data_IF_743653153403
#
_entry.id   IF_743653153403
#
_cell.length_a   1.000
_cell.length_b   1.000
_cell.length_c   1.000
_cell.angle_alpha   90.00
_cell.angle_beta   90.00
_cell.angle_gamma   90.00
#
_symmetry.space_group_name_H-M   'P 1'
#
loop_
_entity.id
_entity.type
_entity.pdbx_description
1 polymer ?
#
# COMPACT_ATOMS: atom_id res chain seq x y z
N UNK A 1 0.08 20.60 5.63
CA UNK A 1 -0.46 19.54 5.40
C UNK A 1 0.47 18.74 5.98
N UNK A 2 0.88 17.79 7.16
CA UNK A 2 2.30 16.97 7.85
C UNK A 2 1.95 15.91 6.73
N UNK A 3 3.28 15.40 6.07
CA UNK A 3 3.54 14.43 5.26
C UNK A 3 2.71 13.32 5.46
N UNK A 4 1.91 12.20 4.54
CA UNK A 4 1.14 10.82 5.15
C UNK A 4 1.70 10.24 4.10
N UNK A 5 1.63 8.95 4.29
CA UNK A 5 1.81 7.70 3.54
C UNK A 5 0.35 6.89 3.28
N UNK A 6 0.18 6.65 1.97
CA UNK A 6 -0.70 5.83 1.71
C UNK A 6 -0.29 4.40 0.45
N UNK A 7 -1.33 3.09 0.39
CA UNK A 7 -0.33 2.65 -0.37
C UNK A 7 -1.60 2.48 -2.10
N UNK A 8 -0.80 2.79 -2.76
CA UNK A 8 -1.58 1.78 -4.16
C UNK A 8 -1.15 0.75 -4.44
N UNK A 9 -2.43 -0.30 -4.73
CA UNK A 9 -2.15 -1.57 -5.81
C UNK A 9 -2.61 -1.50 -6.62
N UNK A 10 -2.10 -2.38 -7.47
CA UNK A 10 -2.50 -2.67 -9.48
C UNK A 10 -2.92 -4.18 -9.33
N UNK A 11 -3.77 -4.48 -9.25
CA UNK A 11 -4.42 -6.14 -9.52
C UNK A 11 -4.53 -6.17 -11.09
N UNK A 12 -3.70 -6.63 -11.63
CA UNK A 12 -3.50 -6.58 -13.15
C UNK A 12 -4.93 -7.75 -13.51
N UNK A 13 -4.53 -9.53 -12.82
CA UNK A 13 -5.29 -10.38 -13.09
C UNK A 13 -6.80 -9.97 -12.42
N UNK A 14 -7.61 -9.06 -11.57
CA UNK A 14 -8.64 -9.03 -11.46
C UNK A 14 -9.08 -7.37 -11.79
N UNK A 15 -8.16 -6.87 -12.64
CA UNK A 15 -8.77 -5.64 -13.63
C UNK A 15 -9.20 -4.14 -12.56
N UNK A 16 -8.49 -4.23 -11.33
CA UNK A 16 -8.76 -3.37 -10.30
C UNK A 16 -7.71 -2.81 -9.43
N UNK A 17 -7.73 -1.65 -9.22
CA UNK A 17 -7.16 -0.55 -8.80
C UNK A 17 -7.39 -0.32 -7.35
N UNK A 18 -6.62 -0.74 -6.56
CA UNK A 18 -6.72 -0.58 -4.72
C UNK A 18 -5.72 1.08 -4.11
N UNK A 19 -6.91 1.50 -3.22
CA UNK A 19 -6.05 2.51 -2.31
C UNK A 19 -6.52 2.50 -1.27
N UNK A 20 -5.46 2.41 -0.01
CA UNK A 20 -5.96 2.98 1.52
C UNK A 20 -4.51 3.92 1.91
N UNK A 21 -5.00 4.09 2.87
CA UNK A 21 -3.90 4.63 3.88
C UNK A 21 -4.52 4.37 5.29
N UNK A 22 -3.55 4.90 6.13
CA UNK A 22 -3.91 4.86 7.70
C UNK A 22 -4.90 5.81 8.23
N UNK A 23 -5.28 6.72 7.51
CA UNK A 23 -6.14 7.99 8.07
C UNK A 23 -7.60 7.82 7.39
N UNK A 24 -7.56 6.99 6.43
CA UNK A 24 -8.95 6.72 5.41
C UNK A 24 -9.17 7.93 4.84
N UNK A 25 -8.20 8.55 4.26
CA UNK A 25 -8.32 9.79 3.48
C UNK A 25 -8.76 9.90 2.13
N UNK A 26 -9.62 10.53 1.75
CA UNK A 26 -10.46 10.49 0.44
C UNK A 26 -9.11 10.86 0.03
N UNK A 27 -8.65 9.89 -1.35
CA UNK A 27 -7.71 9.89 -2.47
C UNK A 27 -8.45 11.23 -3.14
N UNK A 28 -6.74 11.82 -3.23
CA UNK A 28 -7.05 13.42 -4.43
C UNK A 28 -7.45 12.25 -6.04
N UNK A 29 -8.49 13.03 -6.64
CA UNK A 29 -8.92 12.21 -8.00
C UNK A 29 -7.41 12.54 -8.57
N UNK A 30 -6.44 13.44 -8.92
CA UNK A 30 -5.38 13.60 -9.36
C UNK A 30 -4.34 12.27 -9.36
N UNK A 31 -4.41 11.25 -8.30
CA UNK A 31 -3.37 10.29 -7.75
C UNK A 31 -3.72 9.37 -9.19
N UNK A 32 -5.68 9.11 -9.10
CA UNK A 32 -5.66 8.62 -10.24
C UNK A 32 -5.14 8.55 -12.10
N UNK A 33 -5.14 9.86 -12.06
CA UNK A 33 -4.30 9.94 -13.28
C UNK A 33 -3.08 9.80 -13.28
N UNK A 34 -2.54 10.25 -12.44
CA UNK A 34 -0.93 9.67 -12.22
C UNK A 34 -0.57 7.88 -12.58
N UNK A 35 -1.56 7.49 -12.12
CA UNK A 35 -1.64 5.41 -11.82
C UNK A 35 -1.88 5.41 -13.28
N UNK A 36 -2.84 6.26 -13.96
CA UNK A 36 -3.37 5.58 -15.50
C UNK A 36 -1.58 5.81 -16.47
N UNK A 37 -0.87 7.30 -15.89
CA UNK A 37 -0.06 7.67 -16.77
C UNK A 37 1.36 6.54 -16.81
N UNK A 38 1.32 5.98 -15.45
CA UNK A 38 2.45 5.16 -15.00
C UNK A 38 2.41 3.57 -15.74
N UNK A 39 0.74 3.69 -15.58
CA UNK A 39 0.53 2.11 -16.55
C UNK A 39 0.70 2.32 -18.22
N UNK A 40 0.65 3.20 -18.26
CA UNK A 40 0.72 4.00 -19.87
C UNK A 40 2.11 3.85 -20.18
N UNK A 41 2.97 4.47 -19.36
CA UNK A 41 4.75 4.24 -19.83
C UNK A 41 5.21 2.71 -19.14
N UNK A 42 4.53 1.98 -18.06
CA UNK A 42 4.85 0.42 -18.45
C UNK A 42 4.67 0.10 -19.28
N UNK A 43 3.63 -0.07 -20.22
CA UNK A 43 2.96 -0.32 -21.41
C UNK A 43 3.45 0.12 -22.67
N UNK A 44 4.15 1.02 -22.82
CA UNK A 44 5.10 1.44 -23.71
C UNK A 44 6.44 1.11 -23.30
N UNK A 45 7.12 0.45 -22.49
CA UNK A 45 8.33 -0.26 -21.89
C UNK A 45 8.32 -1.42 -22.11
N UNK A 46 7.04 -2.14 -22.14
CA UNK A 46 6.33 -3.55 -22.17
C UNK A 46 5.42 -3.89 -23.15
N UNK A 47 5.40 -3.40 -24.31
CA UNK A 47 4.06 -3.59 -25.84
C UNK A 47 3.38 -4.78 -25.45
N UNK A 48 4.34 -6.06 -25.41
CA UNK A 48 3.91 -7.18 -25.55
C UNK A 48 3.60 -8.04 -24.17
N UNK A 49 3.33 -7.47 -23.57
CA UNK A 49 3.05 -8.08 -21.62
C UNK A 49 1.48 -8.28 -22.07
N UNK A 50 1.10 -9.55 -21.82
CA UNK A 50 -0.26 -9.39 -22.08
C UNK A 50 -1.80 -9.21 -21.47
N UNK A 51 -1.19 -8.31 -19.88
CA UNK A 51 -1.73 -8.04 -18.98
C UNK A 51 -1.87 -6.48 -18.94
N UNK A 52 -1.03 -5.87 -19.93
CA UNK A 52 -0.93 -4.18 -19.84
C UNK A 52 -1.30 -4.00 -21.63
N UNK A 53 -1.39 -5.38 -22.28
CA UNK A 53 -2.35 -5.06 -23.32
C UNK A 53 -3.76 -4.84 -23.67
N UNK A 54 -4.23 -5.30 -22.02
CA UNK A 54 -5.53 -5.37 -21.34
C UNK A 54 -6.05 -3.78 -21.22
N UNK A 55 -5.46 -2.93 -21.11
CA UNK A 55 -5.68 -1.57 -20.86
C UNK A 55 -6.47 -1.10 -19.85
N UNK A 56 -6.88 -1.90 -19.22
CA UNK A 56 -8.17 -2.07 -18.14
C UNK A 56 -8.50 -0.24 -17.27
N UNK A 57 -7.46 -0.06 -16.58
CA UNK A 57 -7.06 1.45 -16.17
C UNK A 57 -7.75 2.38 -16.88
N UNK A 58 -7.92 2.14 -18.17
CA UNK A 58 -8.46 3.47 -18.97
C UNK A 58 -10.06 3.80 -18.43
N UNK A 59 -10.84 2.38 -18.08
CA UNK A 59 -11.88 2.35 -17.46
C UNK A 59 -12.23 2.36 -16.25
N UNK A 60 -11.16 2.66 -15.51
CA UNK A 60 -11.13 2.29 -13.91
C UNK A 60 -11.91 4.06 -13.43
N UNK A 61 -12.88 4.13 -12.65
CA UNK A 61 -13.22 5.62 -12.35
C UNK A 61 -12.62 5.55 -11.22
N UNK A 62 -12.23 4.98 -10.19
CA UNK A 62 -11.69 5.05 -8.57
C UNK A 62 -11.20 4.61 -8.25
N UNK A 63 -10.52 4.38 -7.14
CA UNK A 63 -9.98 3.37 -6.19
C UNK A 63 -10.77 2.33 -5.26
N UNK A 64 -10.42 1.36 -5.24
CA UNK A 64 -11.13 0.03 -4.39
C UNK A 64 -10.65 0.47 -3.03
N UNK A 65 -11.08 0.30 -2.02
CA UNK A 65 -10.39 -0.28 -0.86
C UNK A 65 -9.90 -1.17 -0.57
N UNK A 66 -8.82 -1.17 0.35
CA UNK A 66 -8.18 -3.04 0.11
C UNK A 66 -8.98 -3.71 2.00
N UNK A 67 -8.71 -2.48 2.88
CA UNK A 67 -8.91 -3.39 4.35
C UNK A 67 -7.51 -2.91 4.94
N UNK A 68 -6.92 -1.48 5.07
CA UNK A 68 -5.99 -1.03 5.94
C UNK A 68 -6.15 -0.83 7.17
N UNK A 69 -6.20 -0.93 8.13
CA UNK A 69 -6.54 -0.96 9.54
C UNK A 69 -6.66 0.80 9.48
N UNK A 70 -7.25 1.29 10.57
CA UNK A 70 -7.01 2.78 11.03
C UNK A 70 -6.00 2.95 12.24
N UNK A 71 -5.14 4.35 11.55
CA UNK A 71 -4.22 4.40 12.75
C UNK A 71 -4.51 5.40 13.58
N UNK A 72 -6.00 5.84 13.37
CA UNK A 72 -6.89 6.68 14.36
C UNK A 72 -6.91 6.20 15.99
N UNK A 73 -6.72 7.10 16.68
CA UNK A 73 -6.54 7.05 18.07
C UNK A 73 -7.42 6.30 18.79
N UNK A 74 -7.74 4.81 18.76
CA UNK A 74 -8.68 4.52 19.47
C UNK A 74 -9.17 4.48 21.18
N UNK A 75 -7.76 5.03 21.99
CA UNK A 75 -7.46 5.41 23.29
C UNK A 75 -6.67 6.53 23.50
N UNK A 76 -6.54 7.03 24.63
CA UNK A 76 -5.31 7.92 25.02
C UNK A 76 -4.03 7.78 25.28
N UNK A 77 -3.90 6.56 24.22
CA UNK A 77 -1.93 5.78 24.13
C UNK A 77 -1.44 6.31 23.30
N UNK A 78 -2.38 7.11 22.38
CA UNK A 78 -1.83 7.46 21.10
C UNK A 78 -1.02 6.18 19.81
N UNK A 79 -1.09 4.86 20.42
CA UNK A 79 -0.31 4.09 20.02
C UNK A 79 -0.85 3.86 18.30
N UNK A 80 0.00 3.62 17.48
CA UNK A 80 0.09 3.75 16.46
C UNK A 80 0.21 5.13 15.45
N UNK A 81 -0.07 5.95 15.90
CA UNK A 81 -0.44 7.34 14.99
C UNK A 81 1.19 8.05 15.09
N UNK A 82 0.71 8.34 13.49
CA UNK A 82 2.42 8.55 12.81
C UNK A 82 3.37 7.25 12.36
N UNK A 83 2.24 6.32 12.09
CA UNK A 83 3.41 5.31 11.66
C UNK A 83 2.54 5.07 10.40
N UNK A 84 2.28 5.57 9.20
CA UNK A 84 1.18 5.18 8.65
C UNK A 84 2.46 4.82 7.50
N UNK A 85 3.76 4.94 7.49
CA UNK A 85 4.62 4.68 6.88
C UNK A 85 5.04 2.90 7.09
N UNK A 86 5.25 2.70 8.52
CA UNK A 86 4.95 0.85 8.60
C UNK A 86 3.73 0.60 8.47
N UNK A 87 2.94 0.93 8.14
CA UNK A 87 1.07 0.73 7.71
C UNK A 87 1.60 0.17 5.98
N UNK A 88 2.42 1.24 5.54
CA UNK A 88 2.18 1.05 4.13
C UNK A 88 3.45 -0.11 3.29
N UNK A 89 4.71 -0.09 4.78
CA UNK A 89 5.60 -1.34 4.75
C UNK A 89 4.91 -2.85 4.50
N UNK A 90 3.98 -2.73 5.45
CA UNK A 90 3.35 -3.82 6.37
C UNK A 90 2.68 -4.23 5.32
N UNK A 91 1.30 -3.65 4.55
CA UNK A 91 0.55 -3.53 3.44
C UNK A 91 1.06 -4.46 2.16
N UNK A 92 2.38 -3.98 2.06
CA UNK A 92 3.07 -3.46 0.85
C UNK A 92 3.39 -5.69 0.88
N UNK A 93 4.47 -5.84 1.52
CA UNK A 93 4.61 -7.21 2.45
C UNK A 93 3.78 -8.06 2.15
N UNK A 94 2.39 -7.62 2.80
CA UNK A 94 1.18 -9.17 2.40
C UNK A 94 0.75 -8.99 0.98
N UNK A 95 0.77 -7.46 0.07
CA UNK A 95 0.24 -8.11 -1.12
C UNK A 95 1.61 -9.02 -1.89
N UNK A 96 3.15 -8.21 -1.60
CA UNK A 96 3.62 -9.24 -2.31
C UNK A 96 3.92 -10.62 -2.05
N UNK A 97 3.16 -10.99 -0.25
CA UNK A 97 3.39 -12.22 -0.27
C UNK A 97 2.01 -13.56 -0.79
N UNK A 98 0.86 -12.28 -0.32
CA UNK A 98 -0.62 -13.42 -0.43
C UNK A 98 -1.21 -13.00 -2.21
N UNK A 99 -0.68 -11.69 -2.45
CA UNK A 99 -1.06 -11.07 -4.02
C UNK A 99 -2.72 -10.42 -3.39
N UNK A 100 -3.74 -10.79 -4.57
CA UNK A 100 -4.95 -10.70 -4.00
C UNK A 100 -5.78 -10.86 -2.74
N UNK A 101 -5.26 -12.33 -2.24
CA UNK A 101 -5.57 -12.93 -0.77
C UNK A 101 -5.61 -11.67 0.21
N UNK A 102 -4.64 -10.21 -0.03
CA UNK A 102 -4.34 -9.86 1.58
C UNK A 102 -5.63 -8.91 1.19
N UNK A 103 -6.67 -8.57 0.26
CA UNK A 103 -7.97 -7.99 0.14
C UNK A 103 -8.61 -8.05 1.31
N UNK A 104 -9.44 -7.31 2.12
CA UNK A 104 -9.98 -7.04 2.93
C UNK A 104 -9.60 -8.79 4.37
N UNK A 105 -8.43 -8.81 4.11
CA UNK A 105 -7.60 -9.70 5.23
C UNK A 105 -6.05 -9.73 5.89
N UNK A 106 -6.31 -7.81 5.86
CA UNK A 106 -4.80 -7.64 6.30
C UNK A 106 -4.99 -7.81 8.29
N UNK A 107 -4.04 -8.57 8.72
CA UNK A 107 -4.39 -9.31 9.89
C UNK A 107 -3.50 -8.26 11.02
N UNK A 108 -2.63 -7.53 10.75
CA UNK A 108 -2.07 -6.66 11.65
C UNK A 108 -2.99 -5.11 12.14
N UNK A 109 -2.36 -4.65 12.82
CA UNK A 109 -3.07 -3.32 13.81
C UNK A 109 -2.19 -2.48 14.16
N UNK A 110 -2.39 -0.93 14.01
CA UNK A 110 -1.82 0.20 14.39
C UNK A 110 -0.91 -0.05 15.56
N UNK A 111 -2.26 -0.85 16.46
CA UNK A 111 -1.89 -1.33 17.52
C UNK A 111 -0.52 -1.86 18.05
N UNK A 112 0.29 -2.40 17.12
CA UNK A 112 1.31 -3.50 17.17
C UNK A 112 2.75 -2.82 16.37
N UNK A 113 1.93 -1.52 16.15
CA UNK A 113 3.41 -0.52 15.32
C UNK A 113 4.60 -0.28 15.78
N UNK A 114 4.78 -0.26 16.87
CA UNK A 114 6.15 -0.64 18.05
C UNK A 114 6.90 -1.78 17.44
N UNK A 115 6.14 -2.83 17.47
CA UNK A 115 6.81 -4.52 17.30
C UNK A 115 7.25 -4.34 15.81
N UNK A 116 6.47 -4.10 15.32
CA UNK A 116 6.69 -3.73 13.88
C UNK A 116 8.11 -2.84 13.22
N UNK A 117 8.31 -1.68 13.57
CA UNK A 117 8.99 -0.58 13.69
C UNK A 117 10.32 -1.25 14.58
N UNK A 118 10.49 -1.92 15.90
CA UNK A 118 11.34 -2.75 16.25
C UNK A 118 12.48 -3.95 15.32
N UNK A 119 11.23 -4.08 14.49
CA UNK A 119 11.19 -5.57 13.50
C UNK A 119 12.19 -5.15 12.32
N UNK A 120 11.50 -4.04 11.67
CA UNK A 120 11.99 -3.33 10.28
C UNK A 120 13.60 -2.76 10.83
N UNK A 121 13.61 -2.38 12.09
CA UNK A 121 15.00 -1.12 12.70
C UNK A 121 15.97 -2.42 12.76
N UNK A 122 16.17 -3.70 13.38
CA UNK A 122 16.68 -4.68 13.72
C UNK A 122 16.84 -5.29 12.38
N UNK A 123 16.01 -5.74 11.33
CA UNK A 123 16.54 -5.83 9.65
C UNK A 123 17.25 -5.10 9.45
N UNK A 124 17.34 -3.94 9.41
CA UNK A 124 18.33 -2.96 8.57
C UNK A 124 19.29 -3.45 8.80
N UNK A 125 19.52 -3.09 10.59
CA UNK A 125 21.18 -3.52 11.16
C UNK A 125 21.31 -5.13 11.26
N UNK A 126 20.73 -6.00 10.73
CA UNK A 126 21.05 -7.06 9.97
C UNK A 126 21.38 -6.92 8.71
N UNK A 127 20.89 -6.17 7.40
CA UNK A 127 21.42 -5.91 6.25
C UNK A 127 22.75 -5.16 6.57
N UNK A 128 23.00 -4.52 7.45
CA UNK A 128 24.46 -4.28 7.64
C UNK A 128 25.26 -4.31 8.32
N UNK A 129 24.70 -5.47 8.39
CA UNK A 129 25.96 -6.82 9.20
C UNK A 129 25.88 -6.21 10.68
N UNK A 130 25.72 -5.78 11.33
CA UNK A 130 25.79 -5.11 12.76
C UNK A 130 25.17 -6.43 13.19
N UNK A 131 24.04 -7.28 13.14
CA UNK A 131 23.34 -7.95 14.10
C UNK A 131 23.46 -9.02 13.57
N UNK A 132 23.35 -10.26 14.05
CA UNK A 132 23.64 -11.67 13.90
C UNK A 132 22.47 -11.96 14.41
#
# INVERSE_FOLDING_TARGET
MVNHWGLIYVNFAGKQVHFDDGLMSVVPPVALLFVKDALNLLLELYPDHPSLQTKFWLSIQGFLHFGMPSQLPVDDMMVGVGSCGIGVIMAARDFIQDGPKTVNNIKWRYSNMHNHRKELMLQILKWAGYAS
#
